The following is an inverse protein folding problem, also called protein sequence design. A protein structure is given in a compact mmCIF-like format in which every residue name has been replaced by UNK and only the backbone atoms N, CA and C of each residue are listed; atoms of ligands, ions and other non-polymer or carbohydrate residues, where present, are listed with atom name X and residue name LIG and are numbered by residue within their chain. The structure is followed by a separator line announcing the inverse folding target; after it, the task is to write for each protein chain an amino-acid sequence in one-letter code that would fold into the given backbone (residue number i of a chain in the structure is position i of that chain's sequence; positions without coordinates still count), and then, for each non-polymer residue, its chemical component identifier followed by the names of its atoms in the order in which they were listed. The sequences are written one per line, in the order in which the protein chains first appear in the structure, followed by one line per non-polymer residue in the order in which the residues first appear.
data_IF_788680687789
#
_entry.id   IF_788680687789
#
_cell.length_a   1.000
_cell.length_b   1.000
_cell.length_c   1.000
_cell.angle_alpha   90.00
_cell.angle_beta   90.00
_cell.angle_gamma   90.00
#
_symmetry.space_group_name_H-M   'P 1'
#
loop_
_entity.id
_entity.type
_entity.pdbx_description
1 polymer ?
#
# COMPACT_ATOMS: atom_id res chain seq x y z
N UNK A 1 -36.62 -20.45 59.50
CA UNK A 1 -36.90 -19.89 58.39
C UNK A 1 -37.25 -20.64 57.77
N UNK A 2 -38.70 -20.19 56.89
CA UNK A 2 -39.39 -21.29 56.25
C UNK A 2 -39.17 -21.39 54.68
N UNK A 3 -39.64 -22.94 54.61
CA UNK A 3 -38.92 -23.15 53.28
C UNK A 3 -39.56 -22.12 52.20
N UNK A 4 -40.20 -21.63 52.18
CA UNK A 4 -40.76 -20.82 50.85
C UNK A 4 -39.47 -19.33 51.44
N UNK A 5 -38.88 -19.04 52.40
CA UNK A 5 -37.84 -17.90 52.21
C UNK A 5 -36.83 -18.51 51.30
N UNK A 6 -36.56 -19.96 51.85
CA UNK A 6 -35.20 -20.46 51.11
C UNK A 6 -35.16 -20.60 49.64
N UNK A 7 -36.68 -20.50 49.24
CA UNK A 7 -36.55 -21.23 47.83
C UNK A 7 -36.58 -19.28 47.00
N UNK A 8 -37.08 -18.56 48.04
CA UNK A 8 -36.97 -16.82 47.42
C UNK A 8 -35.48 -16.63 47.47
N UNK A 9 -34.53 -17.02 48.00
CA UNK A 9 -33.00 -16.66 48.25
C UNK A 9 -32.43 -17.23 46.97
N UNK A 10 -33.12 -18.98 46.45
CA UNK A 10 -32.23 -19.29 45.88
C UNK A 10 -32.12 -18.83 44.60
N UNK A 11 -33.76 -18.56 43.69
CA UNK A 11 -34.04 -18.06 43.04
C UNK A 11 -33.40 -16.46 42.58
N UNK A 12 -33.25 -16.04 43.93
CA UNK A 12 -32.62 -14.32 43.96
C UNK A 12 -31.35 -14.98 43.46
N UNK A 13 -30.21 -15.87 44.28
CA UNK A 13 -28.78 -16.23 43.84
C UNK A 13 -28.60 -16.58 42.34
N UNK A 14 -29.82 -17.80 42.02
CA UNK A 14 -29.82 -17.40 40.58
C UNK A 14 -29.59 -17.02 39.70
N UNK A 15 -30.26 -15.61 39.53
CA UNK A 15 -30.93 -14.34 38.84
C UNK A 15 -29.13 -13.58 39.35
N UNK A 16 -28.37 -13.62 39.96
CA UNK A 16 -27.20 -12.69 40.46
C UNK A 16 -26.49 -13.44 39.71
N UNK A 17 -26.23 -14.73 39.56
CA UNK A 17 -24.96 -15.62 38.76
C UNK A 17 -25.44 -15.42 37.19
N UNK A 18 -26.99 -15.49 36.94
CA UNK A 18 -27.01 -15.47 35.22
C UNK A 18 -26.82 -13.81 34.95
N UNK A 19 -27.00 -12.77 35.71
CA UNK A 19 -26.61 -11.40 35.44
C UNK A 19 -25.04 -11.34 35.13
N UNK A 20 -24.75 -11.65 36.52
CA UNK A 20 -23.26 -12.11 36.50
C UNK A 20 -22.34 -12.63 35.04
N UNK A 21 -22.68 -13.58 34.85
CA UNK A 21 -22.63 -14.74 33.84
C UNK A 21 -22.94 -13.49 32.63
N UNK A 22 -23.93 -12.87 32.35
CA UNK A 22 -24.13 -12.01 31.09
C UNK A 22 -22.99 -10.98 31.10
N UNK A 23 -22.67 -10.17 32.36
CA UNK A 23 -21.69 -9.34 32.01
C UNK A 23 -20.20 -9.65 31.77
N UNK A 24 -19.96 -10.43 32.30
CA UNK A 24 -18.60 -11.39 31.68
C UNK A 24 -18.45 -11.61 30.22
N UNK A 25 -19.88 -12.46 29.76
CA UNK A 25 -20.05 -12.82 28.34
C UNK A 25 -19.70 -11.64 27.29
N UNK A 26 -20.35 -10.37 27.40
CA UNK A 26 -20.52 -8.79 27.33
C UNK A 26 -19.05 -8.36 27.34
N UNK A 27 -18.24 -8.57 28.32
CA UNK A 27 -16.93 -8.11 28.57
C UNK A 27 -15.63 -8.81 28.01
N UNK A 28 -15.82 -10.37 27.78
CA UNK A 28 -15.00 -10.89 26.60
C UNK A 28 -15.51 -10.84 25.57
N UNK A 29 -17.01 -10.70 24.92
CA UNK A 29 -17.21 -10.64 23.64
C UNK A 29 -16.61 -9.13 22.88
N UNK A 30 -16.67 -8.01 23.84
CA UNK A 30 -15.93 -6.69 23.19
C UNK A 30 -14.39 -6.72 23.40
N UNK A 31 -13.93 -7.32 24.61
CA UNK A 31 -12.54 -7.69 24.35
C UNK A 31 -12.01 -8.60 22.58
N UNK A 32 -12.45 -9.66 22.62
CA UNK A 32 -12.28 -10.41 21.34
C UNK A 32 -12.57 -9.46 20.22
N UNK A 33 -13.63 -8.50 20.04
CA UNK A 33 -13.81 -8.15 18.95
C UNK A 33 -12.99 -6.97 18.69
N UNK A 34 -12.34 -6.74 19.73
CA UNK A 34 -11.25 -5.51 19.72
C UNK A 34 -9.95 -6.19 19.60
N UNK A 35 -9.71 -6.95 19.75
CA UNK A 35 -8.42 -7.83 19.45
C UNK A 35 -8.14 -9.02 18.05
N UNK A 36 -9.95 -9.17 17.30
CA UNK A 36 -9.91 -9.61 16.35
C UNK A 36 -9.44 -8.20 15.17
N UNK A 37 -10.12 -7.25 15.31
CA UNK A 37 -9.59 -5.70 14.56
C UNK A 37 -8.63 -5.49 14.63
N UNK A 38 -7.65 -5.36 15.91
CA UNK A 38 -6.57 -5.43 15.72
C UNK A 38 -5.37 -5.79 15.13
N UNK A 39 -5.98 -7.75 14.97
CA UNK A 39 -5.23 -8.54 14.06
C UNK A 39 -5.41 -8.22 12.69
N UNK A 40 -6.89 -8.12 12.08
CA UNK A 40 -7.07 -7.99 11.06
C UNK A 40 -6.58 -6.63 10.88
N UNK A 41 -6.43 -5.49 11.36
CA UNK A 41 -5.58 -4.25 10.67
C UNK A 41 -4.13 -4.69 10.55
N UNK A 42 -3.39 -5.32 11.18
CA UNK A 42 -1.95 -5.85 11.38
C UNK A 42 -2.18 -6.48 10.03
N UNK A 43 -3.15 -7.68 10.12
CA UNK A 43 -2.67 -8.92 8.68
C UNK A 43 -3.10 -7.67 7.31
N UNK A 44 -3.69 -7.05 7.60
CA UNK A 44 -4.18 -5.70 6.40
C UNK A 44 -2.70 -5.44 5.87
N UNK A 45 -2.27 -4.71 6.91
CA UNK A 45 -1.06 -3.68 6.76
C UNK A 45 0.08 -4.81 5.91
N UNK A 46 0.31 -6.02 7.01
CA UNK A 46 1.25 -7.05 5.85
C UNK A 46 0.83 -7.39 4.65
N UNK A 47 -0.71 -7.47 4.38
CA UNK A 47 -0.73 -7.81 3.08
C UNK A 47 -0.63 -6.62 1.67
N UNK A 48 -0.81 -5.48 2.53
CA UNK A 48 0.01 -4.26 1.37
C UNK A 48 0.89 -4.42 1.18
N UNK A 49 2.03 -4.68 2.80
CA UNK A 49 2.95 -4.21 2.21
C UNK A 49 3.70 -5.61 1.22
N UNK A 50 3.32 -6.74 1.73
CA UNK A 50 3.70 -7.78 0.86
C UNK A 50 3.40 -8.19 -0.62
N UNK A 51 1.99 -7.19 -1.42
CA UNK A 51 1.77 -7.26 -2.65
C UNK A 51 2.73 -5.53 -2.97
N UNK A 52 3.00 -4.87 -2.24
CA UNK A 52 4.56 -3.85 -2.47
C UNK A 52 5.31 -4.42 -3.07
N UNK A 53 5.81 -5.11 -2.04
CA UNK A 53 7.01 -5.70 -2.30
C UNK A 53 7.49 -7.11 -3.64
N UNK A 54 5.69 -7.67 -3.98
CA UNK A 54 6.08 -8.92 -4.79
C UNK A 54 6.01 -7.80 -6.10
N UNK A 55 5.30 -6.71 -6.14
CA UNK A 55 5.09 -5.56 -7.48
C UNK A 55 6.30 -5.40 -7.58
N UNK A 56 6.98 -4.83 -6.77
CA UNK A 56 8.65 -3.71 -6.52
C UNK A 56 9.61 -4.82 -7.37
N UNK A 57 9.28 -6.41 -6.91
CA UNK A 57 10.47 -7.80 -7.17
C UNK A 57 9.85 -7.77 -8.95
N UNK A 58 8.55 -7.78 -9.20
CA UNK A 58 8.20 -8.12 -10.99
C UNK A 58 8.74 -6.96 -11.47
N UNK A 59 8.79 -5.82 -11.36
CA UNK A 59 9.35 -4.47 -12.11
C UNK A 59 10.79 -4.85 -12.00
N UNK A 60 11.51 -5.22 -11.13
CA UNK A 60 12.79 -4.95 -11.35
C UNK A 60 12.69 -5.99 -12.23
N UNK A 61 12.29 -7.33 -11.98
CA UNK A 61 12.80 -8.63 -13.00
C UNK A 61 12.59 -8.37 -14.11
N UNK A 62 11.32 -7.64 -14.43
CA UNK A 62 11.22 -7.75 -16.04
C UNK A 62 12.54 -6.08 -16.70
N UNK A 63 12.92 -5.02 -15.40
CA UNK A 63 13.91 -4.66 -15.63
C UNK A 63 14.93 -4.84 -16.32
N UNK A 64 15.68 -5.80 -15.34
CA UNK A 64 16.70 -6.75 -15.16
C UNK A 64 16.63 -7.43 -16.54
N UNK A 65 15.53 -8.55 -17.07
CA UNK A 65 15.55 -8.37 -18.77
C UNK A 65 15.45 -7.93 -20.17
N UNK A 66 14.73 -6.46 -19.73
CA UNK A 66 14.87 -5.55 -20.36
C UNK A 66 16.52 -5.06 -21.21
N UNK A 67 17.29 -4.77 -19.80
CA UNK A 67 18.52 -4.11 -19.93
C UNK A 67 19.76 -5.55 -20.32
N UNK A 68 19.00 -6.48 -19.98
CA UNK A 68 20.15 -7.93 -20.49
C UNK A 68 19.92 -8.18 -21.62
N UNK A 69 19.21 -7.93 -22.43
CA UNK A 69 18.47 -8.41 -23.98
C UNK A 69 19.56 -7.30 -24.68
N UNK A 70 20.25 -6.25 -24.06
CA UNK A 70 21.34 -5.97 -25.14
C UNK A 70 21.40 -5.12 -26.06
N UNK A 71 19.78 -4.61 -26.19
CA UNK A 71 19.05 -3.55 -27.30
C UNK A 71 18.61 -4.43 -28.06
N UNK A 72 17.75 -4.28 -29.11
CA UNK A 72 17.63 -4.69 -30.42
C UNK A 72 18.04 -3.78 -31.83
N UNK A 73 18.76 -4.59 -32.76
CA UNK A 73 19.11 -3.34 -33.86
C UNK A 73 17.59 -3.06 -34.82
N UNK A 74 16.59 -3.36 -34.50
CA UNK A 74 15.62 -2.38 -34.56
C UNK A 74 15.02 -1.34 -34.17
N UNK A 75 15.17 -0.40 -34.63
CA UNK A 75 14.91 0.86 -33.87
C UNK A 75 13.65 1.12 -33.25
N UNK A 76 12.82 0.33 -33.91
CA UNK A 76 11.24 0.39 -33.02
C UNK A 76 11.05 -0.39 -31.80
N UNK A 77 11.94 -1.64 -32.32
CA UNK A 77 12.20 -2.06 -31.19
C UNK A 77 12.64 -1.56 -29.85
N UNK A 78 14.00 -1.00 -29.99
CA UNK A 78 14.34 -0.19 -29.15
C UNK A 78 14.32 0.60 -28.48
N UNK A 79 13.15 1.31 -29.35
CA UNK A 79 12.25 3.00 -28.62
C UNK A 79 11.60 1.70 -27.44
N UNK A 80 10.72 0.93 -27.80
CA UNK A 80 9.42 0.27 -27.39
C UNK A 80 10.57 -0.69 -26.34
N UNK A 81 11.30 -0.72 -25.74
CA UNK A 81 12.19 -1.45 -24.64
C UNK A 81 12.89 -0.06 -23.99
N UNK A 82 13.20 0.80 -24.04
CA UNK A 82 13.52 2.19 -23.84
C UNK A 82 12.39 2.94 -22.88
N UNK A 83 11.23 2.71 -23.62
CA UNK A 83 9.92 3.19 -22.95
C UNK A 83 9.54 2.67 -21.88
N UNK A 84 9.77 1.46 -21.86
CA UNK A 84 8.81 0.18 -20.88
C UNK A 84 10.05 0.54 -19.92
N UNK A 85 11.33 0.33 -19.89
CA UNK A 85 12.31 0.79 -18.98
C UNK A 85 12.09 2.19 -18.30
N UNK A 86 12.17 2.97 -19.01
CA UNK A 86 11.58 4.23 -18.31
C UNK A 86 10.26 4.05 -17.74
N UNK A 87 9.13 3.37 -18.11
CA UNK A 87 8.19 2.96 -16.93
C UNK A 87 8.56 2.52 -15.93
N UNK A 88 9.18 1.25 -16.58
CA UNK A 88 9.63 0.78 -14.83
C UNK A 88 10.73 1.24 -14.08
N UNK A 89 11.63 2.24 -14.23
CA UNK A 89 12.09 2.89 -13.19
C UNK A 89 11.26 4.22 -12.53
N UNK A 90 10.41 4.59 -13.46
CA UNK A 90 8.69 5.60 -12.64
C UNK A 90 8.44 4.70 -12.04
N UNK A 91 8.12 3.44 -11.79
CA UNK A 91 7.67 2.69 -10.94
C UNK A 91 8.28 2.45 -9.36
N UNK A 92 9.48 2.16 -9.68
CA UNK A 92 10.26 1.83 -8.58
C UNK A 92 10.62 3.09 -8.02
N UNK A 93 10.44 4.60 -8.53
CA UNK A 93 11.23 5.34 -7.57
C UNK A 93 12.69 5.78 -7.54
N UNK A 94 13.08 6.78 -6.43
CA UNK A 94 14.54 7.32 -6.38
C UNK A 94 15.19 6.30 -5.33
N UNK A 95 14.20 5.76 -4.88
CA UNK A 95 14.64 5.05 -3.38
C UNK A 95 15.17 4.00 -3.41
N UNK A 96 14.83 2.52 -4.67
CA UNK A 96 15.22 1.71 -5.17
C UNK A 96 16.51 1.69 -6.27
N UNK A 97 16.15 2.83 -7.15
CA UNK A 97 17.00 3.31 -8.41
C UNK A 97 17.70 4.67 -8.33
N UNK A 98 18.36 4.97 -7.72
CA UNK A 98 18.68 6.59 -7.36
C UNK A 98 19.67 6.80 -8.62
N UNK A 99 20.07 6.37 -9.01
CA UNK A 99 21.36 6.31 -10.48
C UNK A 99 20.29 6.58 -11.77
N UNK A 100 19.69 5.30 -12.03
CA UNK A 100 19.01 5.15 -12.59
C UNK A 100 17.66 6.70 -12.97
N UNK A 101 16.97 7.04 -11.81
CA UNK A 101 15.97 8.07 -11.79
C UNK A 101 16.68 8.74 -12.30
N UNK A 102 17.48 9.76 -11.39
CA UNK A 102 18.43 11.05 -11.77
C UNK A 102 18.87 10.51 -13.77
N UNK A 103 19.50 9.75 -14.11
CA UNK A 103 19.91 9.76 -15.11
C UNK A 103 18.50 9.32 -16.23
N UNK A 104 17.47 9.33 -15.98
CA UNK A 104 16.43 8.84 -17.16
C UNK A 104 15.38 9.80 -16.72
N UNK A 105 15.03 9.76 -15.56
CA UNK A 105 13.26 10.81 -14.82
C UNK A 105 13.67 11.93 -14.02
N UNK A 106 14.92 12.03 -14.15
CA UNK A 106 15.31 13.61 -13.02
C UNK A 106 14.90 15.09 -13.27
N UNK A 107 13.62 15.16 -14.53
CA UNK A 107 12.85 15.57 -14.35
C UNK A 107 11.87 15.65 -13.08
N UNK A 108 11.90 16.96 -12.28
CA UNK A 108 10.71 16.38 -11.66
C UNK A 108 9.24 16.89 -11.89
N UNK A 109 8.46 16.49 -11.41
CA UNK A 109 6.82 16.62 -11.16
C UNK A 109 6.50 17.79 -12.40
N UNK A 110 6.93 18.75 -11.53
CA UNK A 110 6.91 20.14 -11.95
C UNK A 110 7.20 20.70 -13.66
N UNK A 111 8.69 19.82 -13.94
CA UNK A 111 9.36 19.78 -15.30
C UNK A 111 8.74 18.81 -15.89
N UNK A 112 7.90 17.95 -15.50
CA UNK A 112 7.10 17.21 -16.13
C UNK A 112 5.43 17.79 -16.83
N UNK A 113 5.22 18.48 -15.56
CA UNK A 113 4.09 19.53 -15.78
C UNK A 113 3.82 20.15 -16.53
N UNK A 114 5.17 20.84 -17.28
CA UNK A 114 5.31 22.57 -17.88
C UNK A 114 6.04 21.77 -19.30
N UNK A 115 6.51 20.23 -19.33
CA UNK A 115 6.64 19.36 -20.72
C UNK A 115 5.50 19.07 -21.48
N UNK A 116 4.28 18.87 -20.62
CA UNK A 116 2.82 18.34 -20.96
C UNK A 116 2.37 19.57 -21.53
N UNK A 117 2.22 21.03 -20.56
CA UNK A 117 1.97 21.80 -21.23
C UNK A 117 2.25 22.45 -22.70
N UNK A 118 3.33 22.45 -22.67
CA UNK A 118 4.66 22.88 -24.02
C UNK A 118 3.84 22.43 -25.70
N UNK A 119 2.73 23.20 -26.28
CA UNK A 119 2.17 22.81 -27.32
C UNK A 119 3.43 22.32 -28.43
N UNK A 120 4.43 22.80 -28.49
CA UNK A 120 5.76 22.49 -29.56
C UNK A 120 6.02 20.98 -29.68
N UNK A 121 5.93 20.40 -28.29
CA UNK A 121 6.18 18.91 -28.03
C UNK A 121 5.38 17.39 -28.83
N UNK A 122 5.61 17.32 -29.34
CA UNK A 122 5.03 15.91 -30.59
C UNK A 122 4.14 15.37 -29.10
N UNK A 123 2.68 15.54 -29.59
CA UNK A 123 1.58 14.88 -28.80
C UNK A 123 2.44 13.35 -27.93
N UNK A 124 2.76 12.49 -28.62
CA UNK A 124 2.86 11.49 -28.42
C UNK A 124 3.97 11.58 -26.94
N UNK A 125 5.00 12.57 -26.56
CA UNK A 125 5.97 12.87 -25.55
C UNK A 125 4.91 12.93 -24.97
N UNK A 126 3.87 14.31 -25.05
CA UNK A 126 3.35 14.39 -23.94
C UNK A 126 2.17 13.39 -23.22
N UNK A 127 1.65 12.99 -23.96
CA UNK A 127 1.08 11.93 -23.13
C UNK A 127 1.83 10.81 -22.43
N UNK A 128 3.08 10.37 -22.86
CA UNK A 128 3.65 9.77 -22.28
C UNK A 128 4.01 10.51 -20.92
N UNK A 129 4.81 11.75 -20.59
CA UNK A 129 5.35 12.75 -19.52
C UNK A 129 4.00 12.51 -18.80
N UNK A 130 2.76 12.87 -19.24
CA UNK A 130 0.96 12.60 -18.06
C UNK A 130 1.16 10.82 -17.67
N UNK A 131 1.24 10.09 -18.69
CA UNK A 131 1.28 8.67 -17.70
C UNK A 131 2.10 8.83 -16.80
N UNK A 132 3.68 9.19 -16.94
CA UNK A 132 4.71 9.09 -15.74
C UNK A 132 4.33 9.49 -14.89
N UNK A 133 4.00 10.84 -14.64
CA UNK A 133 2.65 11.78 -13.43
C UNK A 133 1.70 10.65 -12.83
N UNK A 134 0.61 10.02 -13.94
CA UNK A 134 -0.56 9.94 -12.98
C UNK A 134 0.65 8.01 -12.23
N UNK A 135 1.41 7.63 -12.67
CA UNK A 135 2.03 6.75 -12.58
C UNK A 135 3.09 6.31 -11.17
N UNK A 136 3.92 7.93 -11.06
CA UNK A 136 4.61 8.43 -9.83
C UNK A 136 3.13 8.99 -8.88
N UNK A 137 2.27 9.24 -9.15
CA UNK A 137 1.34 9.47 -8.18
C UNK A 137 0.96 8.50 -7.60
N UNK A 138 0.04 7.41 -8.24
CA UNK A 138 0.00 6.54 -7.47
C UNK A 138 1.02 5.48 -7.10
N UNK A 139 2.04 5.76 -7.27
CA UNK A 139 3.46 4.66 -6.38
C UNK A 139 3.42 5.07 -5.16
N UNK A 140 3.32 6.75 -5.09
CA UNK A 140 3.46 7.39 -3.61
C UNK A 140 2.06 7.09 -3.47
N UNK A 141 0.59 7.12 -3.32
CA UNK A 141 -0.21 7.28 -2.76
C UNK A 141 0.21 5.83 -2.70
N UNK A 142 0.57 4.55 -2.86
CA UNK A 142 0.60 3.28 -2.38
C UNK A 142 1.60 3.47 -1.44
N UNK A 143 2.79 4.18 -1.30
CA UNK A 143 3.90 4.17 -0.38
C UNK A 143 3.27 4.89 0.67
N UNK A 144 2.37 6.14 0.85
CA UNK A 144 1.84 6.77 1.78
C UNK A 144 0.80 5.59 2.27
N UNK A 145 0.03 4.90 2.02
CA UNK A 145 -0.98 3.92 2.64
C UNK A 145 -0.37 2.90 3.09
N UNK A 146 0.74 2.65 2.65
CA UNK A 146 1.63 1.29 2.65
C UNK A 146 2.61 1.96 4.07
N UNK A 147 2.63 2.95 4.59
CA UNK A 147 3.95 3.53 5.73
C UNK A 147 3.23 3.36 6.67
N UNK A 148 4.05 3.09 7.49
CA UNK A 148 3.25 2.67 8.90
C UNK A 148 3.06 4.10 9.94
N UNK A 149 2.32 4.37 10.13
CA UNK A 149 1.37 5.64 10.92
C UNK A 149 2.45 6.46 12.13
N UNK A 150 3.41 5.54 12.10
CA UNK A 150 4.42 6.14 13.38
C UNK A 150 5.75 6.49 13.05
N UNK A 151 5.86 7.41 11.68
CA UNK A 151 7.54 7.59 11.45
C UNK A 151 7.60 9.49 11.19
N UNK A 152 5.92 10.24 11.42
CA UNK A 152 5.87 11.53 12.01
C UNK A 152 6.16 11.72 12.87
N UNK A 153 7.19 11.91 13.37
CA UNK A 153 7.15 12.11 15.16
C UNK A 153 8.70 12.17 16.02
N UNK A 154 9.63 12.76 15.26
CA UNK A 154 11.11 13.50 15.79
C UNK A 154 11.68 14.26 14.65
N UNK A 155 11.46 15.30 14.46
CA UNK A 155 12.59 16.77 14.20
C UNK A 155 12.22 17.62 15.08
#
# INVERSE_FOLDING_TARGET
MTEETLALWVQVAAVLVALGASMVALLISAQDRRAARKIAEEDRRAALLHGKLLFEMEALLRLTQNLRRGGSSDSQTSKDMGAEAGALIGALGPDLLPQSWDLRIGQTEEELLRFVADEEQPGYLRRSAEAQIALGRVAEEIRRKSAPVGSQGTS
#
